data_IF_059887022185
#
_entry.id   IF_059887022185
#
_cell.length_a   1.000
_cell.length_b   1.000
_cell.length_c   1.000
_cell.angle_alpha   90.00
_cell.angle_beta   90.00
_cell.angle_gamma   90.00
#
_symmetry.space_group_name_H-M   'P 1'
#
loop_
_entity.id
_entity.type
_entity.pdbx_description
1 polymer ?
#
# COMPACT_ATOMS: atom_id res chain seq x y z
N UNK A 1 34.11 -74.13 57.01
CA UNK A 1 33.08 -73.01 56.14
C UNK A 1 33.95 -71.67 56.06
N UNK A 2 33.97 -71.15 55.11
CA UNK A 2 34.22 -69.78 54.92
C UNK A 2 33.10 -68.86 53.95
N UNK A 3 32.97 -68.08 54.97
CA UNK A 3 31.79 -67.30 54.51
C UNK A 3 32.32 -66.05 54.28
N UNK A 4 32.74 -65.91 52.77
CA UNK A 4 32.53 -64.40 52.33
C UNK A 4 31.03 -63.76 51.91
N UNK A 5 31.34 -62.12 52.76
CA UNK A 5 30.37 -61.27 52.26
C UNK A 5 30.81 -60.13 51.49
N UNK A 6 30.23 -59.84 50.36
CA UNK A 6 30.45 -58.99 49.21
C UNK A 6 30.43 -57.16 50.11
N UNK A 7 31.47 -56.80 49.96
CA UNK A 7 31.38 -55.38 50.38
C UNK A 7 30.13 -54.41 49.24
N UNK A 8 29.44 -53.96 49.98
CA UNK A 8 28.24 -53.46 48.89
C UNK A 8 28.92 -51.76 49.60
N UNK A 9 29.30 -51.15 48.07
CA UNK A 9 29.98 -49.54 47.95
C UNK A 9 28.78 -48.43 47.98
N UNK A 10 28.47 -48.21 49.50
CA UNK A 10 27.41 -47.02 49.28
C UNK A 10 27.64 -45.41 48.75
N UNK A 11 27.18 -45.98 47.64
CA UNK A 11 27.37 -44.45 46.06
C UNK A 11 27.17 -43.15 47.40
N UNK A 12 28.00 -42.74 47.24
CA UNK A 12 27.98 -40.72 47.59
C UNK A 12 26.63 -40.24 46.96
N UNK A 13 25.63 -39.86 48.41
CA UNK A 13 24.50 -38.73 48.12
C UNK A 13 25.34 -37.67 47.61
N UNK A 14 24.97 -37.08 46.54
CA UNK A 14 25.16 -35.64 45.95
C UNK A 14 24.76 -35.03 46.77
N UNK A 15 24.76 -33.74 47.52
CA UNK A 15 24.29 -32.70 47.80
C UNK A 15 23.66 -31.76 47.03
N UNK A 16 22.39 -31.37 46.67
CA UNK A 16 22.11 -30.69 46.03
C UNK A 16 22.54 -28.92 46.30
N UNK A 17 23.61 -28.90 45.48
CA UNK A 17 24.08 -27.08 45.43
C UNK A 17 23.09 -26.20 45.31
N UNK A 18 22.55 -25.88 46.29
CA UNK A 18 21.65 -24.43 46.45
C UNK A 18 22.93 -23.41 45.96
N UNK A 19 22.87 -22.99 44.73
CA UNK A 19 23.30 -21.62 44.27
C UNK A 19 21.86 -20.53 44.22
N UNK A 20 22.07 -20.35 45.67
CA UNK A 20 21.07 -18.63 45.82
C UNK A 20 21.97 -17.69 45.31
N UNK A 21 21.73 -17.59 44.36
CA UNK A 21 22.01 -16.21 44.15
C UNK A 21 20.99 -15.06 44.44
N UNK A 22 21.72 -14.62 45.85
CA UNK A 22 21.00 -13.37 46.53
C UNK A 22 21.37 -12.39 45.48
N UNK A 23 20.18 -11.94 44.62
CA UNK A 23 20.33 -10.82 44.02
C UNK A 23 20.43 -9.53 44.93
N UNK A 24 21.77 -8.87 45.02
CA UNK A 24 22.16 -7.74 45.86
C UNK A 24 20.81 -6.72 45.97
N UNK A 25 20.23 -6.56 47.00
CA UNK A 25 18.94 -5.61 47.34
C UNK A 25 19.43 -4.36 46.50
N UNK A 26 19.51 -3.43 45.82
CA UNK A 26 20.07 -2.24 45.18
C UNK A 26 19.26 -1.22 45.98
N UNK A 27 19.17 -0.60 46.80
CA UNK A 27 18.66 0.15 47.46
C UNK A 27 18.17 2.04 46.57
N UNK A 28 19.11 1.65 45.43
CA UNK A 28 18.85 2.85 44.52
C UNK A 28 18.24 2.55 43.48
N UNK A 29 16.76 3.08 42.85
CA UNK A 29 15.61 3.58 42.40
C UNK A 29 16.64 4.15 40.75
N UNK A 30 16.62 3.23 39.78
CA UNK A 30 16.83 3.33 38.58
C UNK A 30 15.88 4.08 37.55
N UNK A 31 16.57 5.89 37.60
CA UNK A 31 15.71 7.08 37.03
C UNK A 31 15.91 6.50 35.76
N UNK A 32 15.23 5.74 34.78
CA UNK A 32 15.08 5.81 33.37
C UNK A 32 14.83 7.38 32.69
N UNK A 33 15.50 7.64 31.67
CA UNK A 33 15.45 8.88 30.99
C UNK A 33 14.61 8.03 29.85
N UNK A 34 13.87 9.07 29.56
CA UNK A 34 13.61 8.61 27.85
C UNK A 34 14.18 8.56 26.78
N UNK A 35 14.01 7.68 25.63
CA UNK A 35 15.18 7.89 24.52
C UNK A 35 14.15 8.41 23.90
N UNK A 36 14.86 9.93 23.10
CA UNK A 36 13.99 9.88 21.97
C UNK A 36 14.76 10.38 20.62
N UNK A 37 14.22 9.89 19.54
CA UNK A 37 14.54 9.86 18.19
C UNK A 37 15.12 10.88 17.87
N UNK A 38 15.78 11.45 17.24
CA UNK A 38 15.89 12.95 15.99
C UNK A 38 14.76 12.75 15.26
N UNK A 39 14.16 13.78 15.26
CA UNK A 39 13.05 14.17 14.56
C UNK A 39 13.55 15.48 13.71
N UNK A 40 12.85 15.38 12.14
CA UNK A 40 13.27 16.53 10.99
C UNK A 40 11.68 16.89 10.93
N UNK A 41 11.82 18.37 10.67
CA UNK A 41 10.45 19.03 9.93
C UNK A 41 10.53 18.73 8.39
N UNK A 42 9.25 18.01 8.40
CA UNK A 42 8.90 17.59 7.14
C UNK A 42 7.46 18.20 6.68
N UNK A 43 7.72 19.00 5.36
CA UNK A 43 6.54 19.66 4.94
C UNK A 43 5.81 18.36 3.69
N UNK A 44 4.48 18.46 4.63
CA UNK A 44 3.55 17.61 3.88
C UNK A 44 2.28 18.56 3.06
N UNK A 45 2.42 18.12 1.54
CA UNK A 45 1.51 18.13 0.67
C UNK A 45 0.41 17.81 0.35
N UNK A 46 -0.92 18.18 0.22
CA UNK A 46 -2.16 16.89 0.51
C UNK A 46 -2.62 16.90 -0.89
N UNK A 47 -3.24 16.04 -1.41
CA UNK A 47 -3.91 16.24 -2.77
C UNK A 47 -4.59 17.26 -3.14
N UNK A 48 -5.17 18.26 -2.56
CA UNK A 48 -5.55 19.63 -2.66
C UNK A 48 -4.60 20.49 -3.10
N UNK A 49 -3.01 20.43 -2.75
CA UNK A 49 -2.28 21.48 -2.67
C UNK A 49 -2.03 21.84 -1.27
N UNK A 50 -2.94 21.61 -0.50
CA UNK A 50 -2.64 22.06 0.82
C UNK A 50 -1.36 21.92 1.43
N UNK A 51 -0.92 22.42 2.12
CA UNK A 51 0.28 21.94 2.79
C UNK A 51 0.39 22.58 4.56
N UNK A 52 0.98 21.49 5.32
CA UNK A 52 1.44 21.46 6.58
C UNK A 52 2.82 21.11 6.69
N UNK A 53 3.22 21.29 7.96
CA UNK A 53 4.84 21.15 8.26
C UNK A 53 4.51 19.88 9.72
N UNK A 54 5.02 19.06 9.54
CA UNK A 54 5.24 18.11 10.85
C UNK A 54 6.22 17.48 11.18
N UNK A 55 6.33 17.08 12.85
CA UNK A 55 7.66 16.37 13.31
C UNK A 55 7.85 15.13 12.72
N UNK A 56 8.56 13.99 11.98
CA UNK A 56 8.72 13.25 11.88
C UNK A 56 10.03 12.58 12.47
N UNK A 57 10.41 11.22 12.20
CA UNK A 57 11.51 10.55 12.11
C UNK A 57 12.17 10.43 10.78
N UNK A 58 11.65 10.37 9.32
CA UNK A 58 11.95 10.22 8.53
C UNK A 58 12.77 11.32 7.96
N UNK A 59 14.27 11.84 6.71
CA UNK A 59 15.07 12.57 6.74
C UNK A 59 14.05 13.26 5.59
N UNK A 60 13.16 12.87 5.00
CA UNK A 60 12.64 13.18 3.76
C UNK A 60 12.43 14.78 4.07
N UNK A 61 12.22 16.08 3.19
CA UNK A 61 12.28 17.14 3.39
C UNK A 61 10.68 17.38 3.15
N UNK A 62 10.23 17.16 1.79
CA UNK A 62 8.97 17.08 1.22
C UNK A 62 8.13 15.81 1.12
N UNK A 63 6.97 15.73 1.56
CA UNK A 63 5.99 14.55 1.43
C UNK A 63 5.17 14.83 0.73
N UNK A 64 4.28 13.91 -0.63
CA UNK A 64 3.11 14.45 -1.43
C UNK A 64 2.56 12.97 -1.06
N UNK A 65 1.40 13.35 -0.55
CA UNK A 65 0.33 12.50 -0.69
C UNK A 65 -0.73 12.21 -1.66
N UNK A 66 -0.47 11.04 -2.20
CA UNK A 66 -1.52 10.64 -2.97
C UNK A 66 -2.95 10.09 -3.05
N UNK A 67 -3.21 9.51 -1.63
CA UNK A 67 -3.87 9.55 -1.18
C UNK A 67 -4.24 9.65 0.40
N UNK A 68 -5.30 10.56 0.73
CA UNK A 68 -5.69 11.13 2.27
C UNK A 68 -7.23 11.65 2.03
N UNK A 69 -7.41 11.82 3.60
CA UNK A 69 -8.58 12.91 3.79
C UNK A 69 -9.23 13.43 2.78
N UNK A 70 -8.74 14.44 1.93
CA UNK A 70 -9.48 14.88 0.63
C UNK A 70 -9.58 14.43 -0.37
N UNK A 71 -8.87 13.67 -0.53
CA UNK A 71 -9.88 12.77 -1.68
C UNK A 71 -10.15 11.18 -1.65
N UNK A 72 -10.36 10.95 -0.35
CA UNK A 72 -11.04 9.73 -0.21
C UNK A 72 -12.82 10.16 -0.05
N UNK A 73 -13.15 9.50 -0.47
CA UNK A 73 -15.20 9.39 -0.95
C UNK A 73 -15.90 9.90 0.24
N UNK A 74 -14.94 8.88 1.80
CA UNK A 74 -15.92 8.14 2.71
C UNK A 74 -15.73 9.50 3.73
N UNK A 75 -14.19 10.50 3.90
CA UNK A 75 -14.58 11.50 4.10
C UNK A 75 -15.14 12.87 4.04
N UNK A 76 -15.20 13.34 2.36
CA UNK A 76 -16.12 14.08 1.59
C UNK A 76 -17.30 13.45 0.41
N UNK A 77 -18.15 13.29 1.76
CA UNK A 77 -19.00 12.27 0.76
C UNK A 77 -20.10 13.47 -0.20
N UNK A 78 -19.67 14.52 -0.03
CA UNK A 78 -20.60 15.48 -0.35
C UNK A 78 -20.22 16.04 -1.72
N UNK A 79 -18.82 15.28 -2.38
CA UNK A 79 -18.18 15.97 -3.54
C UNK A 79 -18.45 15.09 -4.67
N UNK A 80 -19.65 15.09 -5.63
CA UNK A 80 -20.13 14.04 -6.74
C UNK A 80 -19.20 13.85 -7.46
N UNK A 81 -17.04 14.44 -7.59
CA UNK A 81 -16.80 14.06 -8.35
C UNK A 81 -15.89 13.05 -7.83
N UNK A 82 -15.90 12.85 -6.13
CA UNK A 82 -15.29 11.71 -5.84
C UNK A 82 -16.13 10.20 -5.52
N UNK A 83 -17.61 10.40 -5.87
CA UNK A 83 -18.40 9.27 -5.60
C UNK A 83 -18.33 8.46 -7.04
N UNK A 84 -18.28 9.47 -8.21
CA UNK A 84 -18.37 8.76 -9.68
C UNK A 84 -16.49 8.14 -9.94
N UNK A 85 -15.70 8.41 -9.16
CA UNK A 85 -14.66 7.76 -9.40
C UNK A 85 -14.53 6.17 -9.05
N UNK A 86 -14.45 5.60 -10.33
CA UNK A 86 -14.03 4.15 -10.20
C UNK A 86 -13.02 3.56 -9.38
N UNK A 87 -13.34 3.22 -8.51
CA UNK A 87 -11.93 2.45 -7.51
C UNK A 87 -11.48 1.36 -7.99
N UNK A 88 -11.01 1.30 -8.97
CA UNK A 88 -9.94 0.15 -9.63
C UNK A 88 -8.39 0.04 -8.32
N UNK A 89 -8.81 -0.18 -7.87
CA UNK A 89 -7.50 -0.35 -6.42
C UNK A 89 -7.04 -1.79 -6.98
N UNK A 90 -7.20 -2.78 -7.43
CA UNK A 90 -6.46 -3.73 -7.96
C UNK A 90 -6.13 -4.02 -9.60
N UNK A 91 -6.11 -2.56 -9.99
CA UNK A 91 -5.93 -2.48 -11.82
C UNK A 91 -6.44 -3.42 -12.42
N UNK A 92 -7.54 -3.96 -12.51
CA UNK A 92 -8.06 -5.13 -13.10
C UNK A 92 -9.09 -4.21 -14.09
N UNK A 93 -9.92 -3.92 -13.87
CA UNK A 93 -10.66 -2.90 -14.94
C UNK A 93 -9.51 -2.05 -15.91
N UNK A 94 -9.00 -1.46 -15.60
CA UNK A 94 -7.71 -0.55 -16.07
C UNK A 94 -6.61 -1.46 -17.35
N UNK A 95 -6.45 -3.01 -16.49
CA UNK A 95 -5.84 -3.96 -17.81
C UNK A 95 -7.03 -4.21 -18.31
N UNK A 96 -7.76 -4.68 -18.08
CA UNK A 96 -9.04 -5.23 -18.96
C UNK A 96 -9.36 -4.18 -20.44
N UNK A 97 -9.44 -2.85 -19.78
CA UNK A 97 -9.76 -1.50 -21.02
C UNK A 97 -8.57 -1.69 -21.31
N UNK A 98 -7.08 -1.66 -21.22
CA UNK A 98 -6.00 -2.29 -22.14
C UNK A 98 -5.88 -2.99 -23.00
N UNK A 99 -6.74 -4.15 -22.81
CA UNK A 99 -6.55 -5.29 -23.37
C UNK A 99 -7.68 -5.44 -24.57
N UNK A 100 -9.21 -4.61 -24.11
CA UNK A 100 -10.19 -5.19 -24.67
C UNK A 100 -10.78 -3.63 -24.69
N UNK A 101 -10.48 -2.71 -25.05
CA UNK A 101 -10.84 -1.28 -24.90
C UNK A 101 -11.85 -1.00 -24.24
N UNK A 102 -12.71 0.04 -24.07
CA UNK A 102 -13.88 0.73 -23.90
C UNK A 102 -15.37 0.29 -23.98
N UNK A 103 -15.43 -0.98 -24.75
CA UNK A 103 -16.77 -0.96 -25.30
C UNK A 103 -17.45 -1.73 -23.91
N UNK A 104 -17.08 -2.25 -23.79
CA UNK A 104 -17.66 -3.43 -22.36
C UNK A 104 -17.94 -2.57 -21.14
N UNK A 105 -17.83 -0.87 -20.40
CA UNK A 105 -18.38 -0.39 -19.78
C UNK A 105 -19.65 -0.21 -19.43
N UNK A 106 -20.21 -0.16 -18.28
CA UNK A 106 -21.79 -0.15 -17.92
C UNK A 106 -22.09 0.75 -18.29
N UNK A 107 -22.00 2.38 -18.48
CA UNK A 107 -21.88 3.71 -19.54
C UNK A 107 -22.54 3.48 -20.51
N UNK A 108 -22.11 2.52 -21.87
CA UNK A 108 -22.86 1.89 -23.07
C UNK A 108 -24.03 1.07 -22.50
N UNK A 109 -24.53 0.37 -21.72
CA UNK A 109 -25.59 -0.46 -21.62
C UNK A 109 -26.81 0.75 -20.76
N UNK A 110 -26.68 2.02 -20.08
CA UNK A 110 -27.24 2.79 -19.76
C UNK A 110 -28.03 3.66 -20.92
N UNK A 111 -26.98 4.23 -22.09
CA UNK A 111 -27.09 5.12 -23.08
C UNK A 111 -28.31 4.06 -23.98
N UNK A 112 -27.79 2.70 -24.22
CA UNK A 112 -29.10 1.59 -24.90
C UNK A 112 -30.32 1.63 -24.16
N UNK A 113 -30.28 1.97 -22.44
CA UNK A 113 -32.05 1.42 -22.38
C UNK A 113 -32.32 3.06 -22.04
N UNK A 114 -32.03 4.74 -21.78
CA UNK A 114 -31.89 5.53 -22.01
C UNK A 114 -32.41 6.19 -23.57
N UNK A 115 -32.03 5.48 -24.52
CA UNK A 115 -32.52 5.90 -25.93
C UNK A 115 -34.24 5.44 -26.21
N UNK A 116 -34.75 5.32 -25.41
CA UNK A 116 -36.22 5.04 -25.31
C UNK A 116 -36.48 6.72 -24.53
N UNK A 117 -36.19 7.72 -24.49
CA UNK A 117 -36.91 8.77 -23.55
C UNK A 117 -36.10 10.45 -24.20
N UNK A 118 -37.06 10.91 -24.61
CA UNK A 118 -36.83 12.21 -25.21
C UNK A 118 -35.46 13.25 -24.65
N UNK A 119 -34.49 13.36 -25.38
CA UNK A 119 -34.41 14.88 -25.73
C UNK A 119 -32.52 14.74 -26.12
N UNK A 120 -32.81 14.97 -27.52
CA UNK A 120 -31.37 14.99 -28.61
C UNK A 120 -30.46 16.44 -28.25
N UNK A 121 -29.63 17.05 -27.56
CA UNK A 121 -29.29 18.53 -28.06
C UNK A 121 -28.22 18.49 -27.07
N UNK A 122 -27.43 17.49 -26.00
CA UNK A 122 -26.28 17.84 -25.41
C UNK A 122 -25.76 16.62 -25.75
N UNK A 123 -25.82 15.58 -26.38
CA UNK A 123 -24.80 14.46 -26.25
C UNK A 123 -23.91 14.44 -27.92
N UNK A 124 -24.17 15.53 -28.86
CA UNK A 124 -22.60 15.30 -30.02
C UNK A 124 -21.83 15.81 -29.04
N UNK A 125 -21.39 16.71 -28.21
CA UNK A 125 -19.99 16.82 -28.13
C UNK A 125 -19.13 16.06 -27.38
N UNK A 126 -19.51 15.17 -26.31
CA UNK A 126 -19.16 14.26 -25.64
C UNK A 126 -18.95 12.84 -26.72
N UNK A 127 -19.82 12.59 -27.65
CA UNK A 127 -19.55 11.56 -28.57
C UNK A 127 -18.17 11.32 -29.68
N UNK A 128 -17.99 12.74 -29.62
CA UNK A 128 -17.05 13.42 -30.63
C UNK A 128 -15.49 13.22 -29.78
N UNK A 129 -15.15 13.29 -28.45
CA UNK A 129 -14.26 12.93 -27.62
C UNK A 129 -13.98 11.65 -27.48
N UNK A 130 -14.93 10.94 -27.21
CA UNK A 130 -14.50 9.47 -27.21
C UNK A 130 -14.52 9.07 -28.53
N UNK A 131 -14.79 9.48 -29.66
CA UNK A 131 -14.33 8.94 -30.57
C UNK A 131 -12.82 9.38 -31.61
N UNK A 132 -12.42 10.74 -31.11
CA UNK A 132 -11.03 10.84 -31.39
C UNK A 132 -10.25 10.12 -30.35
N UNK A 133 -10.49 10.20 -29.42
CA UNK A 133 -9.64 9.07 -28.18
C UNK A 133 -9.33 7.38 -28.49
N UNK A 134 -10.77 7.23 -29.17
CA UNK A 134 -10.68 5.78 -29.89
C UNK A 134 -9.56 5.88 -31.30
N UNK A 135 -9.48 6.76 -32.01
CA UNK A 135 -8.71 6.98 -32.80
C UNK A 135 -7.48 7.36 -32.80
N UNK A 136 -7.03 7.76 -31.59
CA UNK A 136 -5.57 8.22 -31.20
C UNK A 136 -5.04 6.87 -30.65
N UNK A 137 -5.76 6.22 -30.31
CA UNK A 137 -5.54 4.63 -29.50
C UNK A 137 -4.98 3.54 -30.95
N UNK A 138 -5.77 3.85 -31.98
CA UNK A 138 -5.35 3.02 -33.20
C UNK A 138 -4.34 3.60 -33.87
N UNK A 139 -4.18 4.93 -34.07
CA UNK A 139 -2.64 5.46 -34.30
C UNK A 139 -1.53 5.54 -33.54
N UNK A 140 -1.87 5.47 -32.45
CA UNK A 140 -0.57 4.90 -31.49
C UNK A 140 -0.23 3.37 -31.53
N UNK A 141 -1.46 2.56 -32.30
CA UNK A 141 -0.97 1.19 -31.90
C UNK A 141 -0.05 0.77 -33.43
N UNK A 142 -0.66 1.50 -34.30
CA UNK A 142 0.45 1.72 -35.47
C UNK A 142 1.75 2.07 -35.17
N UNK A 143 2.19 2.88 -35.04
CA UNK A 143 3.58 3.15 -34.68
C UNK A 143 4.28 2.13 -33.87
N UNK A 144 4.27 1.57 -32.86
CA UNK A 144 4.82 0.88 -32.06
C UNK A 144 5.78 -0.70 -32.52
N UNK A 145 5.46 -1.01 -33.68
CA UNK A 145 5.97 -2.05 -34.38
C UNK A 145 7.48 -2.13 -34.35
N UNK A 146 7.58 -0.54 -34.95
CA UNK A 146 9.31 -0.31 -35.55
C UNK A 146 10.47 -0.61 -34.42
N UNK A 147 9.79 0.07 -33.40
CA UNK A 147 10.67 0.22 -31.91
C UNK A 147 11.12 -0.60 -30.97
N UNK A 148 10.50 -1.62 -31.43
CA UNK A 148 11.21 -2.73 -30.03
C UNK A 148 13.17 -2.70 -29.99
N UNK A 149 13.94 -2.86 -29.04
CA UNK A 149 14.68 -2.66 -29.56
C UNK A 149 15.63 -4.21 -28.91
N UNK A 150 16.45 -4.61 -29.76
CA UNK A 150 16.79 -6.15 -29.85
C UNK A 150 17.81 -6.20 -28.45
N UNK A 151 17.50 -6.78 -27.58
CA UNK A 151 18.07 -7.15 -26.30
C UNK A 151 19.28 -8.10 -26.24
N UNK A 152 20.16 -6.95 -26.51
CA UNK A 152 21.70 -8.25 -27.22
C UNK A 152 21.86 -9.04 -26.07
N UNK A 153 22.10 -10.17 -26.13
CA UNK A 153 22.72 -11.62 -25.60
C UNK A 153 24.31 -11.57 -25.42
N UNK A 154 24.58 -10.82 -23.93
CA UNK A 154 25.79 -10.91 -23.18
C UNK A 154 26.42 -12.49 -23.79
N UNK A 155 27.66 -12.14 -24.53
CA UNK A 155 28.65 -13.51 -24.15
C UNK A 155 30.02 -12.88 -23.57
#
# INVERSE_FOLDING_TARGET
MSMHLPLQRIGATKLPSTTYICSQCRHATLLRRPKRPYTFTQLITLSDGSTFTHRTTSPQAVYRSTRDTRNAPMWNPSSERLLNVEEDEAGRLKAFRSRFGRGWDATNTVSMEAAQGEDKAAAAVEEFDDEDDNLLDLITSFGQEESKPKAGKKK
#
